data_IF_985503283656
#
_entry.id   IF_985503283656
#
_cell.length_a   1.000
_cell.length_b   1.000
_cell.length_c   1.000
_cell.angle_alpha   90.00
_cell.angle_beta   90.00
_cell.angle_gamma   90.00
#
_symmetry.space_group_name_H-M   'P 1'
#
loop_
_entity.id
_entity.type
_entity.pdbx_description
1 polymer ?
#
# COMPACT_ATOMS: atom_id res chain seq x y z
N UNK A 1 -4.94 9.22 3.33
CA UNK A 1 -5.62 8.05 2.48
C UNK A 1 -7.28 8.45 2.81
N UNK A 2 -8.24 7.65 2.55
CA UNK A 2 -9.75 7.63 3.16
C UNK A 2 -10.65 6.57 2.56
N UNK A 3 -11.27 5.68 3.08
CA UNK A 3 -11.90 5.20 2.71
C UNK A 3 -13.58 5.60 1.94
N UNK A 4 -13.63 6.70 1.63
CA UNK A 4 -14.27 7.47 1.36
C UNK A 4 -16.04 7.63 1.66
N UNK A 5 -16.32 6.62 2.63
CA UNK A 5 -17.49 6.86 3.54
C UNK A 5 -18.32 8.29 3.52
N UNK A 6 -17.50 9.38 4.35
CA UNK A 6 -17.92 10.30 4.46
C UNK A 6 -17.10 11.76 3.18
N UNK A 7 -16.65 10.82 2.37
CA UNK A 7 -16.75 11.69 1.72
C UNK A 7 -18.15 12.60 0.69
N UNK A 8 -17.33 13.89 0.72
CA UNK A 8 -18.62 14.52 0.29
C UNK A 8 -18.05 16.05 -0.68
N UNK A 9 -18.46 16.38 -1.39
CA UNK A 9 -18.05 17.73 -2.14
C UNK A 9 -17.14 19.08 -1.26
N UNK A 10 -17.48 18.82 0.22
CA UNK A 10 -16.76 19.92 0.73
C UNK A 10 -15.08 19.06 0.91
N UNK A 11 -15.44 18.03 1.43
CA UNK A 11 -14.12 17.64 1.82
C UNK A 11 -12.79 16.92 0.96
N UNK A 12 -14.17 16.88 -0.55
CA UNK A 12 -13.48 16.56 -1.95
C UNK A 12 -12.50 17.84 -2.52
N UNK A 13 -13.07 18.74 -2.49
CA UNK A 13 -12.89 20.14 -2.58
C UNK A 13 -11.48 20.54 -1.54
N UNK A 14 -11.60 20.47 -0.40
CA UNK A 14 -10.62 20.61 0.69
C UNK A 14 -9.46 19.87 0.22
N UNK A 15 -9.63 18.30 0.19
CA UNK A 15 -8.68 17.52 -0.38
C UNK A 15 -7.64 18.36 -1.36
N UNK A 16 -8.56 18.44 -2.98
CA UNK A 16 -8.13 18.58 -3.52
C UNK A 16 -7.22 20.04 -3.56
N UNK A 17 -7.41 20.74 -3.02
CA UNK A 17 -6.77 22.24 -2.67
C UNK A 17 -5.55 22.20 -1.64
N UNK A 18 -5.77 21.12 -0.62
CA UNK A 18 -4.53 21.33 0.44
C UNK A 18 -3.80 20.03 0.45
N UNK A 19 -4.21 19.04 -0.13
CA UNK A 19 -3.09 17.68 -0.09
C UNK A 19 -2.71 17.67 -1.10
N UNK A 20 -1.44 17.14 -1.58
CA UNK A 20 -0.50 16.74 -2.65
C UNK A 20 -1.18 15.76 -3.36
N UNK A 21 -1.60 14.67 -2.28
CA UNK A 21 -1.83 12.98 -2.85
C UNK A 21 -3.15 12.92 -2.45
N UNK A 22 -4.00 11.89 -2.72
CA UNK A 22 -5.04 11.28 -2.19
C UNK A 22 -4.83 9.60 -2.54
N UNK A 23 -4.97 8.68 -0.98
CA UNK A 23 -5.13 7.64 -1.54
C UNK A 23 -6.43 7.31 -1.39
N UNK A 24 -7.02 6.42 -2.33
CA UNK A 24 -8.94 6.19 -2.72
C UNK A 24 -8.72 4.62 -2.55
N UNK A 25 -8.97 4.34 -1.24
CA UNK A 25 -9.63 2.50 -0.57
C UNK A 25 -10.68 1.77 -1.14
N UNK A 26 -10.03 1.36 -2.23
CA UNK A 26 -10.67 0.41 -3.22
C UNK A 26 -10.53 -1.23 -3.37
N UNK A 27 -11.11 -2.37 -2.94
CA UNK A 27 -10.27 -3.63 -3.35
C UNK A 27 -10.23 -4.12 -4.48
N UNK A 28 -10.93 -3.26 -5.51
CA UNK A 28 -11.41 -4.48 -6.43
C UNK A 28 -12.64 -4.93 -7.25
N UNK A 29 -13.05 -5.42 -7.29
CA UNK A 29 -14.74 -5.92 -7.91
C UNK A 29 -15.58 -5.23 -6.72
N UNK A 30 -16.56 -5.33 -6.98
CA UNK A 30 -17.67 -5.29 -5.84
C UNK A 30 -17.48 -6.06 -5.10
N UNK A 31 -17.88 -7.62 -5.20
CA UNK A 31 -17.97 -8.77 -4.16
C UNK A 31 -16.94 -8.37 -3.58
N UNK A 32 -15.68 -8.10 -3.77
CA UNK A 32 -14.59 -8.28 -3.06
C UNK A 32 -14.07 -7.29 -2.28
N UNK A 33 -14.11 -6.17 -2.74
CA UNK A 33 -14.58 -5.00 -1.86
C UNK A 33 -15.58 -5.41 -0.92
N UNK A 34 -16.61 -5.34 -1.03
CA UNK A 34 -18.16 -5.77 0.30
C UNK A 34 -17.77 -6.50 1.17
N UNK A 35 -16.53 -7.74 1.25
CA UNK A 35 -16.46 -8.69 1.43
C UNK A 35 -15.63 -8.34 2.81
N UNK A 36 -14.60 -7.15 2.53
CA UNK A 36 -13.73 -7.14 3.31
C UNK A 36 -14.32 -5.20 3.95
N UNK A 37 -14.65 -4.75 3.10
CA UNK A 37 -15.28 -3.17 3.35
C UNK A 37 -16.73 -3.21 3.28
N UNK A 38 -17.28 -3.85 4.75
CA UNK A 38 -18.04 -3.27 5.17
C UNK A 38 -18.33 -2.03 5.80
N UNK A 39 -19.60 -2.07 5.47
CA UNK A 39 -19.76 0.05 6.78
C UNK A 39 -20.42 -0.83 7.78
N UNK A 40 -20.40 -0.22 8.96
CA UNK A 40 -21.24 -0.20 10.44
C UNK A 40 -22.78 -0.92 10.31
N UNK A 41 -23.67 -0.93 9.50
CA UNK A 41 -24.98 -1.84 9.11
C UNK A 41 -25.19 -2.86 8.22
N UNK A 42 -23.45 -3.45 8.43
CA UNK A 42 -23.46 -4.82 7.23
C UNK A 42 -23.62 -4.86 6.39
N UNK A 43 -23.54 -3.45 5.28
CA UNK A 43 -24.23 -3.67 4.09
C UNK A 43 -22.51 -3.35 3.49
N UNK A 44 -22.21 -3.48 1.96
CA UNK A 44 -21.13 -3.20 1.06
C UNK A 44 -21.06 -1.64 0.96
N UNK A 45 -20.00 -1.64 1.12
CA UNK A 45 -18.99 0.46 0.78
C UNK A 45 -18.80 0.71 -0.83
N UNK A 46 -19.29 -0.50 -1.78
CA UNK A 46 -18.68 -0.44 -2.91
C UNK A 46 -19.64 0.89 -3.77
N UNK A 47 -20.98 0.88 -3.71
CA UNK A 47 -21.77 1.37 -4.67
C UNK A 47 -21.93 2.95 -3.94
N UNK A 48 -21.44 3.00 -2.68
CA UNK A 48 -21.42 4.60 -2.12
C UNK A 48 -20.04 4.96 -2.22
N UNK A 49 -19.07 4.09 -2.55
CA UNK A 49 -17.52 5.26 -2.53
C UNK A 49 -17.00 5.31 -3.80
N UNK A 50 -17.25 4.13 -4.65
CA UNK A 50 -17.03 4.31 -6.54
C UNK A 50 -17.15 5.41 -7.48
N UNK A 51 -18.32 6.24 -7.02
CA UNK A 51 -18.74 7.37 -7.83
C UNK A 51 -18.22 8.83 -6.99
N UNK A 52 -17.88 8.54 -6.08
CA UNK A 52 -17.06 10.04 -5.36
C UNK A 52 -15.59 9.63 -5.55
N UNK A 53 -15.25 8.20 -6.18
CA UNK A 53 -13.83 8.21 -5.94
C UNK A 53 -13.34 8.47 -7.30
N UNK A 54 -14.55 8.25 -8.16
CA UNK A 54 -14.10 8.22 -9.69
C UNK A 54 -14.29 9.84 -9.76
N UNK A 55 -15.36 10.39 -9.43
CA UNK A 55 -15.31 11.92 -9.09
C UNK A 55 -14.08 12.95 -9.32
N UNK A 56 -13.10 12.32 -7.91
CA UNK A 56 -12.14 13.00 -7.08
C UNK A 56 -10.52 12.74 -8.41
N UNK A 57 -11.18 11.36 -8.79
CA UNK A 57 -9.95 11.13 -9.95
C UNK A 57 -9.90 12.29 -10.99
N UNK A 58 -11.10 12.47 -11.82
CA UNK A 58 -11.43 13.23 -12.76
C UNK A 58 -11.00 14.90 -12.03
N UNK A 59 -11.27 15.13 -11.07
CA UNK A 59 -11.05 16.50 -10.46
C UNK A 59 -9.44 16.52 -10.62
N UNK A 60 -8.89 15.80 -10.01
CA UNK A 60 -7.61 16.07 -10.02
C UNK A 60 -6.69 15.12 -11.59
N UNK A 61 -7.74 15.40 -12.80
CA UNK A 61 -6.99 15.14 -14.56
C UNK A 61 -6.36 13.62 -13.84
N UNK A 62 -6.46 12.90 -13.41
CA UNK A 62 -5.92 11.50 -13.37
C UNK A 62 -4.57 11.72 -12.78
N UNK A 63 -4.02 12.44 -12.04
CA UNK A 63 -2.75 12.97 -11.45
C UNK A 63 -3.02 12.98 -9.99
N UNK A 64 -1.58 12.65 -9.06
CA UNK A 64 -1.73 13.00 -7.67
C UNK A 64 -2.96 12.23 -6.81
N UNK A 65 -3.48 10.52 -7.93
CA UNK A 65 -3.48 10.18 -6.62
C UNK A 65 -3.45 8.46 -6.74
N UNK A 66 -3.66 7.60 -5.54
CA UNK A 66 -3.89 6.39 -6.05
C UNK A 66 -5.40 5.76 -5.52
N UNK A 67 -5.81 4.61 -6.45
CA UNK A 67 -6.54 3.87 -5.93
C UNK A 67 -6.06 2.67 -5.09
N UNK A 68 -5.89 2.65 -3.99
CA UNK A 68 -5.22 1.45 -3.60
C UNK A 68 -6.22 0.70 -2.92
N UNK A 69 -6.08 -1.06 -3.20
CA UNK A 69 -6.76 -1.96 -2.90
C UNK A 69 -5.58 -3.02 -2.45
N UNK A 70 -6.37 -3.87 -1.66
CA UNK A 70 -5.63 -5.13 -1.09
C UNK A 70 -5.93 -6.46 -1.90
N UNK A 71 -5.29 -6.99 -1.91
CA UNK A 71 -5.41 -8.90 -2.29
C UNK A 71 -5.65 -9.57 -1.25
N UNK A 72 -5.89 -10.82 -1.12
CA UNK A 72 -5.96 -11.70 0.10
C UNK A 72 -6.33 -13.25 -0.98
N UNK A 73 -5.95 -14.17 0.10
CA UNK A 73 -6.34 -15.29 -0.39
C UNK A 73 -7.97 -15.54 -1.36
N UNK A 74 -8.63 -14.93 -0.75
CA UNK A 74 -10.24 -14.95 -1.08
C UNK A 74 -10.14 -14.62 -2.62
N UNK A 75 -9.14 -13.94 -3.23
CA UNK A 75 -9.04 -13.42 -4.52
C UNK A 75 -7.34 -13.07 -5.07
N UNK A 76 -6.96 -14.63 -4.70
CA UNK A 76 -5.81 -14.77 -5.75
C UNK A 76 -5.67 -14.19 -7.22
N UNK A 77 -6.95 -13.94 -7.85
CA UNK A 77 -7.24 -13.22 -9.07
C UNK A 77 -7.30 -12.38 -9.19
N UNK A 78 -6.46 -11.60 -8.35
CA UNK A 78 -6.56 -9.87 -8.16
C UNK A 78 -5.95 -9.31 -9.50
N UNK A 79 -5.53 -10.08 -10.54
CA UNK A 79 -5.49 -9.26 -12.15
C UNK A 79 -6.85 -8.98 -12.64
N UNK A 80 -7.89 -9.55 -12.25
CA UNK A 80 -8.65 -8.88 -12.29
C UNK A 80 -9.63 -7.91 -11.75
N UNK A 81 -9.38 -7.62 -10.60
CA UNK A 81 -9.54 -6.82 -9.57
C UNK A 81 -9.17 -5.35 -10.29
N UNK A 82 -7.23 -5.42 -10.28
CA UNK A 82 -6.63 -4.52 -11.21
C UNK A 82 -7.38 -4.22 -12.32
N UNK A 83 -7.39 -4.91 -13.02
CA UNK A 83 -8.40 -4.56 -14.67
C UNK A 83 -9.39 -3.80 -14.34
N UNK A 84 -10.29 -4.55 -13.20
CA UNK A 84 -11.73 -4.01 -12.88
C UNK A 84 -11.64 -2.24 -12.65
N UNK A 85 -10.73 -2.06 -11.70
CA UNK A 85 -10.11 -0.46 -11.42
C UNK A 85 -9.95 0.13 -12.17
N UNK A 86 -9.00 -0.25 -13.27
CA UNK A 86 -8.84 0.24 -14.62
C UNK A 86 -9.71 0.39 -15.47
N UNK A 87 -10.81 -0.20 -16.16
CA UNK A 87 -12.31 -0.38 -16.94
C UNK A 87 -13.26 0.52 -15.75
N UNK A 88 -13.02 1.39 -15.11
CA UNK A 88 -13.86 2.41 -14.02
C UNK A 88 -13.32 4.00 -14.35
N UNK A 89 -11.86 3.31 -15.13
CA UNK A 89 -11.61 4.84 -15.46
C UNK A 89 -10.02 5.03 -14.75
N UNK A 90 -10.23 4.64 -13.66
CA UNK A 90 -8.79 5.00 -12.69
C UNK A 90 -7.58 4.82 -13.65
N UNK A 91 -6.42 5.28 -13.43
CA UNK A 91 -5.39 5.58 -13.81
C UNK A 91 -3.84 5.33 -13.47
N UNK A 92 -4.32 5.53 -12.05
CA UNK A 92 -3.26 5.28 -11.02
C UNK A 92 -3.28 4.10 -9.96
N UNK A 93 -3.15 3.32 -10.15
CA UNK A 93 -3.64 1.97 -9.31
C UNK A 93 -2.48 1.14 -8.83
N UNK A 94 -2.73 0.39 -7.02
CA UNK A 94 -1.96 0.16 -6.09
C UNK A 94 -2.84 -1.05 -5.62
N UNK A 95 -2.48 -2.27 -6.00
CA UNK A 95 -3.22 -3.59 -5.31
C UNK A 95 -1.93 -4.32 -4.72
N UNK A 96 -2.47 -4.37 -3.41
CA UNK A 96 -0.94 -5.05 -2.37
C UNK A 96 -1.85 -6.36 -1.56
N UNK A 97 -0.46 -7.18 -1.30
CA UNK A 97 -0.64 -8.50 -0.63
C UNK A 97 -1.24 -8.11 1.08
N UNK A 98 -2.47 -8.74 1.27
CA UNK A 98 -2.76 -9.22 2.28
C UNK A 98 -1.55 -9.10 3.65
N UNK A 99 -0.82 -8.29 4.59
CA UNK A 99 0.06 -9.16 5.66
C UNK A 99 -0.40 -8.85 7.04
N UNK A 100 -1.05 -10.31 7.74
CA UNK A 100 -1.86 -10.69 8.59
C UNK A 100 -1.08 -11.59 9.37
N UNK A 101 -1.71 -12.08 10.29
CA UNK A 101 -1.73 -13.27 11.23
C UNK A 101 -1.82 -14.52 10.03
N UNK A 102 -1.26 -15.62 9.94
CA UNK A 102 -1.47 -16.50 9.28
C UNK A 102 -2.29 -17.93 9.52
N UNK A 103 -3.20 -17.36 10.66
CA UNK A 103 -4.05 -18.14 10.91
C UNK A 103 -5.34 -17.45 10.54
N UNK A 104 -5.41 -16.32 10.40
CA UNK A 104 -6.85 -15.74 9.65
C UNK A 104 -7.35 -16.45 8.48
N UNK A 105 -8.31 -16.91 7.52
CA UNK A 105 -8.70 -17.39 6.63
C UNK A 105 -8.03 -16.93 5.09
N UNK A 106 -8.09 -15.63 5.05
CA UNK A 106 -7.80 -14.77 4.38
C UNK A 106 -6.46 -13.96 4.05
N UNK A 107 -5.32 -14.78 4.94
CA UNK A 107 -3.91 -14.61 4.91
C UNK A 107 -3.32 -15.43 3.80
N UNK A 108 -2.64 -15.22 2.90
CA UNK A 108 -1.82 -15.40 2.22
C UNK A 108 -0.31 -16.34 2.63
N UNK A 109 -0.53 -17.29 2.27
CA UNK A 109 0.26 -18.65 2.41
C UNK A 109 1.24 -18.92 1.12
N UNK A 110 2.48 -19.73 1.74
CA UNK A 110 3.43 -19.82 1.00
C UNK A 110 3.01 -21.03 -0.39
N UNK A 111 2.17 -21.85 -0.19
CA UNK A 111 0.95 -22.69 -1.01
C UNK A 111 0.70 -21.50 -2.17
N UNK A 112 0.10 -20.23 -1.82
CA UNK A 112 -0.31 -19.34 -2.85
C UNK A 112 0.33 -18.65 -3.80
N UNK A 113 1.95 -18.73 -3.13
CA UNK A 113 2.94 -18.08 -4.13
C UNK A 113 3.02 -18.60 -5.72
N UNK A 114 2.72 -19.23 -6.13
CA UNK A 114 2.96 -19.94 -7.67
C UNK A 114 1.77 -18.85 -8.67
N UNK A 115 0.34 -19.20 -8.19
CA UNK A 115 -0.31 -18.58 -8.79
C UNK A 115 -0.98 -17.39 -8.29
N UNK A 116 0.20 -16.62 -7.24
CA UNK A 116 0.08 -14.74 -7.17
C UNK A 116 1.32 -14.52 -8.39
N UNK A 117 2.37 -15.70 -9.21
CA UNK A 117 3.04 -15.04 -9.83
C UNK A 117 2.41 -15.25 -11.14
N UNK A 118 1.76 -16.40 -11.16
CA UNK A 118 1.02 -16.24 -12.24
C UNK A 118 -0.26 -15.54 -12.91
N UNK A 119 -0.62 -14.57 -11.73
CA UNK A 119 -1.45 -13.21 -11.99
C UNK A 119 -0.17 -12.15 -12.06
N UNK A 120 0.54 -12.01 -11.78
CA UNK A 120 0.92 -10.92 -12.06
C UNK A 120 1.34 -10.83 -13.57
N UNK A 121 2.36 -12.13 -13.72
CA UNK A 121 2.27 -12.31 -15.50
C UNK A 121 1.14 -12.08 -16.17
N UNK A 122 -0.28 -12.42 -15.76
CA UNK A 122 -1.22 -12.54 -16.72
C UNK A 122 -1.49 -11.04 -16.67
N UNK A 123 -1.86 -10.11 -15.84
CA UNK A 123 -1.26 -8.76 -15.55
C UNK A 123 -0.92 -7.72 -16.13
N UNK A 124 0.55 -8.22 -16.34
CA UNK A 124 1.46 -7.70 -17.08
C UNK A 124 1.71 -7.56 -18.50
N UNK A 125 1.13 -8.72 -19.33
CA UNK A 125 0.70 -8.99 -20.86
C UNK A 125 -0.33 -8.40 -21.02
N UNK A 126 -1.84 -7.95 -19.79
CA UNK A 126 -2.60 -7.49 -20.61
C UNK A 126 -2.70 -6.02 -20.44
N UNK A 127 -1.63 -5.55 -19.17
CA UNK A 127 -1.34 -4.02 -19.55
C UNK A 127 -1.00 -3.38 -20.51
N UNK A 128 0.16 -4.32 -21.20
CA UNK A 128 1.17 -4.21 -22.32
C UNK A 128 0.13 -4.23 -23.66
N UNK A 129 -0.83 -5.39 -23.67
CA UNK A 129 -2.23 -5.27 -24.55
C UNK A 129 -2.89 -3.92 -24.66
N UNK A 130 -3.32 -3.45 -23.14
CA UNK A 130 -3.81 -1.92 -23.50
C UNK A 130 -3.23 -0.90 -23.67
N UNK A 131 -1.95 -0.49 -23.65
CA UNK A 131 -1.09 0.19 -23.70
C UNK A 131 -0.87 0.62 -25.46
N UNK A 132 -0.75 -0.90 -26.18
CA UNK A 132 -0.79 -0.52 -27.67
C UNK A 132 -2.29 -0.17 -28.15
N UNK A 133 -3.21 -0.20 -27.36
CA UNK A 133 -4.63 -0.05 -27.82
C UNK A 133 -4.57 1.37 -27.20
N UNK A 134 -4.16 2.31 -25.95
CA UNK A 134 -4.37 3.98 -25.76
C UNK A 134 -5.13 3.86 -24.85
N UNK A 135 -4.66 2.15 -23.84
CA UNK A 135 -6.27 1.99 -22.81
C UNK A 135 -5.12 1.88 -21.41
N UNK A 136 -3.60 2.52 -21.58
CA UNK A 136 -3.33 2.48 -20.65
C UNK A 136 -3.39 3.03 -19.30
N UNK A 137 -2.69 2.28 -18.39
CA UNK A 137 -2.95 2.93 -16.33
C UNK A 137 -1.51 2.76 -15.66
N UNK A 138 -1.42 3.21 -15.07
CA UNK A 138 0.00 3.23 -13.78
C UNK A 138 -0.33 1.78 -13.11
N UNK A 139 -0.09 0.53 -13.01
CA UNK A 139 0.40 -0.19 -11.73
C UNK A 139 1.46 -0.31 -11.16
N UNK A 140 1.42 0.34 -9.70
CA UNK A 140 2.32 1.45 -8.63
C UNK A 140 3.69 0.35 -8.80
N UNK A 141 2.97 -1.36 -8.98
CA UNK A 141 4.79 -2.08 -8.37
C UNK A 141 5.46 -2.23 -9.76
N UNK A 142 4.40 -2.43 -10.43
CA UNK A 142 5.77 -2.43 -12.25
C UNK A 142 6.23 -1.48 -12.55
N UNK A 143 5.89 -0.15 -11.99
CA UNK A 143 6.26 1.37 -11.83
C UNK A 143 8.36 1.05 -11.47
N UNK A 144 8.92 0.14 -12.07
CA UNK A 144 10.69 -0.28 -11.80
C UNK A 144 11.25 0.16 -12.80
N UNK A 145 12.27 1.32 -12.68
CA UNK A 145 13.12 1.17 -13.57
C UNK A 145 14.41 0.60 -13.72
N UNK A 146 13.90 -0.81 -14.27
CA UNK A 146 15.40 -1.81 -14.84
C UNK A 146 16.23 -1.27 -15.45
N UNK A 147 15.83 -0.35 -16.18
CA UNK A 147 17.07 0.04 -17.45
C UNK A 147 18.58 0.57 -16.65
N UNK A 148 18.44 1.51 -15.71
CA UNK A 148 19.44 2.38 -14.74
C UNK A 148 20.02 1.61 -14.04
N UNK A 149 19.19 0.05 -13.77
CA UNK A 149 19.56 -0.42 -12.57
C UNK A 149 19.06 0.64 -11.30
N UNK A 150 19.19 -0.12 -9.75
CA UNK A 150 18.95 0.05 -8.62
C UNK A 150 19.72 1.55 -8.05
N UNK A 151 19.24 2.90 -7.77
CA UNK A 151 20.14 3.79 -6.90
C UNK A 151 20.19 3.04 -5.47
N UNK A 152 21.61 2.45 -5.35
CA UNK A 152 22.04 2.00 -3.76
C UNK A 152 21.28 2.96 -2.84
N UNK A 153 21.67 4.09 -3.02
CA UNK A 153 21.41 5.33 -2.16
C UNK A 153 20.24 5.80 -1.97
N UNK A 154 19.24 5.87 -3.09
CA UNK A 154 17.48 5.74 -2.21
C UNK A 154 16.80 4.47 -1.80
N UNK A 155 17.64 3.55 -2.35
CA UNK A 155 16.91 2.62 -1.77
C UNK A 155 17.47 1.14 -0.68
N UNK A 156 18.77 2.57 0.36
CA UNK A 156 19.23 1.68 1.44
C UNK A 156 17.88 2.15 2.54
N UNK A 157 17.09 2.16 2.61
CA UNK A 157 15.59 2.58 3.40
C UNK A 157 14.48 2.20 2.61
N UNK A 158 13.48 1.85 2.81
CA UNK A 158 11.62 1.55 2.56
C UNK A 158 11.57 2.92 2.04
N UNK A 159 10.16 2.83 3.24
CA UNK A 159 9.51 4.04 2.56
C UNK A 159 9.97 4.92 3.30
N UNK A 160 10.73 5.45 4.49
CA UNK A 160 11.33 6.50 5.21
C UNK A 160 10.12 6.17 6.65
N UNK A 161 9.35 5.45 6.80
CA UNK A 161 8.72 5.16 8.23
C UNK A 161 9.23 5.85 9.61
N UNK A 162 8.79 6.51 9.94
CA UNK A 162 9.37 7.22 11.42
C UNK A 162 10.36 8.22 11.33
N UNK A 163 10.85 8.52 10.06
CA UNK A 163 11.92 9.22 9.54
C UNK A 163 11.49 10.75 8.67
N UNK A 164 11.28 10.09 7.46
CA UNK A 164 11.01 11.17 6.60
C UNK A 164 9.01 10.79 6.74
N UNK A 165 8.78 10.04 6.93
CA UNK A 165 7.35 9.46 6.59
C UNK A 165 6.87 9.23 8.22
N UNK A 166 5.53 9.95 8.84
CA UNK A 166 4.72 9.66 9.88
C UNK A 166 3.17 9.94 10.00
N UNK A 167 2.39 9.32 9.88
CA UNK A 167 1.06 9.27 10.23
C UNK A 167 0.17 10.50 11.55
N UNK A 168 -0.59 11.15 10.88
CA UNK A 168 -1.24 12.22 12.23
C UNK A 168 -2.50 11.13 12.32
N UNK A 169 -2.41 10.98 13.58
CA UNK A 169 -4.24 10.45 13.37
C UNK A 169 -5.06 11.67 13.74
N UNK A 170 -6.57 12.16 13.47
CA UNK A 170 -7.39 12.48 13.92
C UNK A 170 -6.85 13.32 15.23
N UNK A 171 -6.81 13.11 16.27
CA UNK A 171 -6.47 14.12 17.71
C UNK A 171 -4.89 14.53 17.12
N UNK A 172 -4.11 14.45 16.14
CA UNK A 172 -3.15 14.95 16.24
C UNK A 172 -1.46 14.47 17.04
N UNK A 173 -2.28 12.70 17.22
CA UNK A 173 -0.47 11.95 17.35
C UNK A 173 0.23 11.71 16.56
N UNK A 174 1.23 11.49 16.98
CA UNK A 174 1.88 11.01 15.59
C UNK A 174 2.79 9.71 16.07
N UNK A 175 2.57 8.86 15.02
CA UNK A 175 3.30 7.39 14.50
C UNK A 175 4.26 7.20 13.38
N UNK A 176 4.78 6.36 13.70
CA UNK A 176 6.00 5.97 12.35
C UNK A 176 5.51 5.82 10.83
N UNK A 177 3.90 5.12 11.05
CA UNK A 177 3.14 4.87 10.06
C UNK A 177 1.63 4.77 10.38
N UNK A 178 0.59 4.71 9.30
CA UNK A 178 -0.28 4.08 9.36
C UNK A 178 -0.51 3.17 10.24
N UNK A 179 0.59 1.93 10.03
CA UNK A 179 0.33 0.59 10.53
C UNK A 179 0.44 0.37 12.19
N UNK A 180 1.13 1.13 12.13
CA UNK A 180 1.66 1.64 13.76
C UNK A 180 0.20 2.27 14.77
N UNK A 181 -0.58 3.17 13.94
CA UNK A 181 -1.86 3.92 14.96
C UNK A 181 -2.77 2.82 15.94
N UNK A 182 -2.97 3.22 17.17
CA UNK A 182 -3.17 2.27 17.99
C UNK A 182 -2.36 1.26 18.81
N UNK A 183 -0.74 1.42 18.73
CA UNK A 183 0.20 1.01 18.97
C UNK A 183 0.97 1.85 19.91
N UNK A 184 0.38 2.06 21.49
CA UNK A 184 0.92 3.00 22.50
C UNK A 184 2.57 3.31 22.72
N UNK A 185 3.23 2.07 22.20
CA UNK A 185 4.41 1.99 22.34
C UNK A 185 5.26 2.51 21.13
N UNK A 186 4.36 2.93 20.44
CA UNK A 186 5.20 3.60 18.99
C UNK A 186 4.72 5.00 18.66
N UNK A 187 3.73 5.49 19.65
CA UNK A 187 3.34 7.03 19.96
C UNK A 187 4.89 7.71 19.37
N UNK A 188 4.66 8.76 18.91
CA UNK A 188 6.05 9.53 18.82
C UNK A 188 5.84 10.84 19.27
N UNK A 189 4.78 11.82 19.70
CA UNK A 189 4.53 12.68 20.44
C UNK A 189 3.35 13.11 19.07
N UNK A 190 2.58 14.65 19.75
CA UNK A 190 1.56 15.17 18.47
C UNK A 190 2.26 16.55 17.67
N UNK A 191 1.11 16.93 16.77
CA UNK A 191 1.49 18.00 16.08
C UNK A 191 1.73 19.09 16.72
N UNK A 192 1.32 18.94 18.15
CA UNK A 192 1.15 20.20 18.89
C UNK A 192 2.56 20.52 19.72
N UNK A 193 3.17 18.83 20.16
CA UNK A 193 4.45 19.22 20.81
C UNK A 193 6.02 18.73 19.87
N UNK A 194 5.32 18.38 18.44
CA UNK A 194 6.70 17.73 17.86
C UNK A 194 7.05 16.27 17.87
N UNK A 195 7.72 15.75 17.66
CA UNK A 195 8.28 14.21 17.79
C UNK A 195 8.96 14.22 19.38
N UNK A 196 8.81 14.05 20.15
CA UNK A 196 9.21 13.88 21.65
C UNK A 196 10.00 12.45 21.28
N UNK A 197 9.37 11.27 21.28
CA UNK A 197 10.08 10.03 21.61
C UNK A 197 11.53 9.92 20.27
N UNK A 198 12.33 10.54 20.64
CA UNK A 198 13.46 10.38 19.65
C UNK A 198 14.00 9.11 19.62
N UNK A 199 14.37 8.13 20.65
CA UNK A 199 14.39 6.93 21.05
C UNK A 199 13.93 5.78 19.65
N UNK A 200 12.55 6.60 19.47
CA UNK A 200 11.96 5.78 18.54
C UNK A 200 11.97 6.15 16.60
N UNK A 201 12.26 7.67 16.78
CA UNK A 201 12.77 7.90 15.03
C UNK A 201 14.51 6.99 15.06
N UNK A 202 15.21 7.11 16.09
CA UNK A 202 16.69 6.69 16.23
C UNK A 202 16.40 4.94 15.79
N UNK A 203 15.33 4.18 16.06
CA UNK A 203 15.57 2.86 15.68
C UNK A 203 15.21 2.55 14.66
N UNK A 204 14.04 3.57 13.61
CA UNK A 204 13.50 3.29 12.58
C UNK A 204 14.80 3.88 11.69
N UNK A 205 15.66 4.83 12.15
CA UNK A 205 16.64 5.65 11.20
C UNK A 205 17.76 4.32 10.95
N UNK A 206 17.83 3.69 12.13
CA UNK A 206 19.08 2.29 11.56
C UNK A 206 18.41 1.48 11.44
N UNK A 207 17.19 1.16 10.92
CA UNK A 207 16.77 0.12 9.80
C UNK A 207 17.08 0.94 8.34
N UNK A 208 18.23 -0.45 7.70
CA UNK A 208 18.58 -0.77 6.46
C UNK A 208 19.02 -1.77 5.74
N UNK A 209 18.73 -2.28 4.72
CA UNK A 209 19.31 -3.38 4.01
C UNK A 209 20.77 -3.99 4.76
N UNK A 210 21.26 -3.52 5.39
CA UNK A 210 22.71 -3.66 5.82
C UNK A 210 22.77 -4.14 7.35
N UNK A 211 21.72 -3.55 8.31
CA UNK A 211 21.23 -3.60 9.29
C UNK A 211 20.21 -5.11 9.95
N UNK A 212 19.38 -5.54 8.43
CA UNK A 212 18.78 -6.52 8.43
C UNK A 212 19.47 -8.35 7.42
N UNK A 213 19.90 -9.13 8.43
CA UNK A 213 20.35 -9.79 8.39
C UNK A 213 20.13 -10.97 6.87
N UNK A 214 18.84 -11.02 6.67
CA UNK A 214 18.41 -11.51 5.94
C UNK A 214 19.04 -10.93 4.34
N UNK A 215 18.89 -9.51 4.27
CA UNK A 215 19.20 -8.74 3.23
C UNK A 215 20.20 -8.50 2.74
N UNK A 216 21.32 -8.82 3.59
CA UNK A 216 22.89 -8.35 3.00
C UNK A 216 23.04 -9.35 1.71
N UNK A 217 22.70 -10.41 1.60
CA UNK A 217 23.21 -11.17 0.68
C UNK A 217 22.20 -11.72 -0.50
N UNK A 218 21.21 -10.48 -0.25
CA UNK A 218 19.94 -10.56 -1.33
C UNK A 218 20.44 -9.69 -2.38
N UNK A 219 19.80 -10.42 -3.52
CA UNK A 219 20.11 -9.85 -4.65
C UNK A 219 19.36 -8.52 -5.04
N UNK A 220 18.40 -8.96 -4.12
CA UNK A 220 16.96 -7.91 -4.99
C UNK A 220 16.93 -6.56 -3.76
N UNK A 221 17.72 -6.81 -3.04
CA UNK A 221 17.92 -5.68 -1.71
C UNK A 221 17.81 -4.48 -2.13
N UNK A 222 18.62 -4.03 -3.19
CA UNK A 222 18.62 -2.37 -3.56
C UNK A 222 16.89 -2.09 -4.29
N UNK A 223 16.30 -3.40 -4.75
CA UNK A 223 14.84 -2.97 -5.52
C UNK A 223 13.63 -3.47 -4.39
N UNK A 224 13.86 -3.78 -3.53
CA UNK A 224 13.44 -4.16 -2.19
C UNK A 224 13.11 -3.35 -0.86
N UNK A 225 14.70 -2.73 -0.90
CA UNK A 225 14.53 -1.75 0.09
C UNK A 225 14.42 -2.20 1.21
N UNK A 226 14.30 -3.90 1.46
CA UNK A 226 14.74 -4.42 2.59
C UNK A 226 13.32 -4.70 3.56
N UNK A 227 12.11 -4.81 2.82
CA UNK A 227 10.38 -4.69 3.03
C UNK A 227 10.08 -3.76 3.69
N UNK A 228 8.91 -3.95 4.24
CA UNK A 228 8.14 -3.21 5.24
C UNK A 228 8.70 -3.08 6.94
N UNK A 229 9.11 -2.87 7.46
CA UNK A 229 9.38 -2.50 9.21
C UNK A 229 7.53 -2.93 9.90
N UNK A 230 6.90 -2.41 9.60
CA UNK A 230 5.50 -2.74 10.10
C UNK A 230 5.06 -4.31 9.69
N UNK A 231 5.35 -4.72 8.42
CA UNK A 231 5.13 -6.17 8.34
C UNK A 231 5.99 -7.11 9.31
N UNK A 232 7.22 -6.77 9.45
CA UNK A 232 8.10 -7.10 10.43
C UNK A 232 7.66 -7.13 11.71
N UNK A 233 7.18 -5.88 12.32
CA UNK A 233 6.76 -6.02 13.64
C UNK A 233 5.29 -6.98 13.91
N UNK A 234 4.80 -7.00 13.29
CA UNK A 234 3.38 -7.44 13.20
C UNK A 234 3.57 -8.96 12.86
N UNK A 235 4.65 -9.26 12.16
CA UNK A 235 4.77 -10.88 12.10
C UNK A 235 5.89 -11.30 13.07
N UNK A 236 6.84 -10.88 13.34
CA UNK A 236 8.21 -11.41 14.59
C UNK A 236 8.56 -10.39 15.59
N UNK A 237 7.36 -9.53 15.84
CA UNK A 237 7.46 -8.69 17.20
C UNK A 237 8.85 -7.74 16.74
N UNK A 238 9.51 -7.28 16.05
CA UNK A 238 10.71 -6.72 15.63
C UNK A 238 10.69 -6.30 14.23
N UNK A 239 11.29 -5.32 14.19
CA UNK A 239 11.36 -4.26 12.92
C UNK A 239 12.44 -4.33 12.14
N UNK A 240 13.41 -5.58 12.34
CA UNK A 240 14.76 -6.09 11.34
C UNK A 240 14.55 -7.64 10.49
N UNK A 241 13.67 -8.43 11.05
CA UNK A 241 12.91 -10.02 10.67
C UNK A 241 12.21 -9.65 9.37
N UNK A 242 13.08 -9.95 8.19
CA UNK A 242 11.78 -9.26 6.85
C UNK A 242 10.72 -10.34 6.49
N UNK A 243 9.65 -10.16 6.28
CA UNK A 243 8.26 -11.25 6.63
C UNK A 243 8.76 -12.00 5.00
N UNK A 244 9.04 -13.44 5.15
CA UNK A 244 9.17 -14.29 4.24
C UNK A 244 8.35 -14.36 2.76
N UNK A 245 7.15 -14.37 2.95
CA UNK A 245 6.47 -14.26 1.90
C UNK A 245 6.49 -12.96 1.00
N UNK A 246 6.19 -11.90 2.06
CA UNK A 246 6.68 -10.58 0.99
C UNK A 246 8.08 -10.63 0.15
N UNK A 247 8.86 -11.67 1.04
CA UNK A 247 10.53 -11.48 0.47
C UNK A 247 10.30 -12.07 -0.88
N UNK A 248 9.73 -13.13 -0.70
CA UNK A 248 9.49 -14.26 -2.12
C UNK A 248 8.49 -13.42 -3.33
N UNK A 249 8.07 -12.84 -2.84
CA UNK A 249 7.19 -12.11 -3.84
C UNK A 249 7.42 -10.81 -4.35
N UNK A 250 8.70 -10.67 -3.75
CA UNK A 250 10.10 -9.26 -4.41
C UNK A 250 11.21 -9.82 -5.19
N UNK A 251 11.24 -10.76 -5.16
CA UNK A 251 12.41 -11.70 -5.56
C UNK A 251 12.01 -12.39 -7.61
#
# INVERSE_FOLDING_TARGET
>A
TTNGILLNDEIASYINEHMHNAVLSLDGRKEINDKMRVRAGGQGSYDNIVPKFVKMAEDRNQMDYYVRGTFTRNNLDFSNDVLHLADLGFKQISVEPVVTDENEEYAIRKEDLPIIFEEYEKLAKEILKRRERGQWFNFFHFMIDLTGGPCAHKRLVGCGSGTEYLAVTPEGDLFPCHQFVGQDEYKMGSVFDGVLRKDIRQNFESINVYSKPACKSCWAKFYCSGGCAASSNNMHNDLITPYEIGCEMQK
#
